data_IF_273744629894
#
_entry.id   IF_273744629894
#
_cell.length_a   1.000
_cell.length_b   1.000
_cell.length_c   1.000
_cell.angle_alpha   90.00
_cell.angle_beta   90.00
_cell.angle_gamma   90.00
#
_symmetry.space_group_name_H-M   'P 1'
#
loop_
_entity.id
_entity.type
_entity.pdbx_description
1 polymer ?
#
# COMPACT_ATOMS: atom_id res chain seq x y z
N UNK A 1 -79.13 -43.13 40.06
CA UNK A 1 -78.89 -42.58 40.49
C UNK A 1 -77.72 -42.09 41.21
N UNK A 2 -76.89 -40.88 40.93
CA UNK A 2 -76.12 -40.61 41.94
C UNK A 2 -74.82 -41.38 42.57
N UNK A 3 -73.31 -41.67 42.02
CA UNK A 3 -72.14 -41.33 42.77
C UNK A 3 -71.85 -40.35 43.11
N UNK A 4 -71.01 -40.34 44.05
CA UNK A 4 -69.82 -39.51 43.62
C UNK A 4 -70.26 -37.69 44.74
N UNK A 5 -69.52 -37.48 45.65
CA UNK A 5 -69.09 -36.25 46.27
C UNK A 5 -68.59 -36.38 47.84
N UNK A 6 -67.94 -36.41 47.96
CA UNK A 6 -66.78 -35.67 49.51
C UNK A 6 -66.68 -36.87 50.67
N UNK A 7 -66.08 -36.50 51.22
CA UNK A 7 -64.84 -35.98 51.61
C UNK A 7 -63.76 -36.44 52.60
N UNK A 8 -62.67 -37.02 53.23
CA UNK A 8 -61.09 -35.90 53.00
C UNK A 8 -60.99 -35.76 54.67
N UNK A 9 -60.09 -36.64 54.45
CA UNK A 9 -59.33 -36.07 55.92
C UNK A 9 -57.70 -37.42 56.07
N UNK A 10 -57.02 -37.16 56.70
CA UNK A 10 -55.73 -37.92 56.74
C UNK A 10 -54.61 -38.31 55.64
N UNK A 11 -53.77 -37.34 55.02
CA UNK A 11 -52.54 -38.37 54.77
C UNK A 11 -51.98 -36.37 54.65
N UNK A 12 -51.52 -35.86 55.58
CA UNK A 12 -50.40 -34.35 55.84
C UNK A 12 -49.35 -35.11 56.81
N UNK A 13 -48.55 -35.78 55.44
CA UNK A 13 -47.16 -36.58 56.17
C UNK A 13 -46.35 -35.14 55.71
N UNK A 14 -45.48 -35.14 56.71
CA UNK A 14 -44.52 -34.41 56.47
C UNK A 14 -43.56 -34.68 55.49
N UNK A 15 -43.60 -33.65 54.71
CA UNK A 15 -42.83 -33.33 53.29
C UNK A 15 -41.72 -32.23 54.13
N UNK A 16 -40.37 -32.22 54.95
CA UNK A 16 -40.03 -31.20 54.36
C UNK A 16 -39.69 -30.97 53.05
N UNK A 17 -39.89 -29.48 52.55
CA UNK A 17 -39.50 -28.53 51.73
C UNK A 17 -38.26 -28.53 51.72
N UNK A 18 -37.18 -29.25 51.99
CA UNK A 18 -36.31 -29.30 51.03
C UNK A 18 -36.18 -28.60 49.14
N UNK A 19 -36.49 -27.60 49.12
CA UNK A 19 -36.37 -26.47 47.89
C UNK A 19 -35.04 -26.27 48.58
N UNK A 20 -34.33 -26.82 47.17
CA UNK A 20 -32.44 -26.29 47.23
C UNK A 20 -33.24 -24.76 47.52
N UNK A 21 -32.52 -24.04 48.20
CA UNK A 21 -32.38 -22.52 48.35
C UNK A 21 -31.91 -22.33 46.75
N UNK A 22 -31.93 -21.79 46.16
CA UNK A 22 -31.58 -21.20 44.80
C UNK A 22 -30.22 -20.27 45.00
N UNK A 23 -28.90 -21.01 45.19
CA UNK A 23 -27.78 -20.41 45.25
C UNK A 23 -27.48 -19.51 44.59
N UNK A 24 -28.20 -17.97 44.60
CA UNK A 24 -28.29 -16.87 43.96
C UNK A 24 -26.50 -17.06 43.77
N UNK A 25 -25.61 -16.81 42.75
CA UNK A 25 -24.24 -16.75 42.37
C UNK A 25 -24.51 -15.15 42.59
N UNK A 26 -23.44 -14.54 43.78
CA UNK A 26 -23.20 -13.30 43.96
C UNK A 26 -23.19 -12.71 42.65
N UNK A 27 -23.42 -11.50 41.81
CA UNK A 27 -22.59 -10.72 40.87
C UNK A 27 -21.57 -10.45 41.15
N UNK A 28 -20.51 -10.74 40.82
CA UNK A 28 -18.74 -10.04 40.77
C UNK A 28 -19.09 -8.58 40.63
N UNK A 29 -17.85 -8.01 41.88
CA UNK A 29 -18.37 -6.72 40.99
C UNK A 29 -16.68 -6.08 41.54
N UNK A 30 -16.43 -5.45 40.35
CA UNK A 30 -14.93 -4.80 40.20
C UNK A 30 -14.78 -3.37 40.79
N UNK A 31 -13.52 -3.52 41.72
CA UNK A 31 -13.53 -2.02 42.36
C UNK A 31 -12.59 -1.26 41.85
N UNK A 32 -11.94 -1.99 41.16
CA UNK A 32 -10.48 -1.22 40.73
C UNK A 32 -9.85 -2.18 39.66
N UNK A 33 -8.81 -1.97 38.63
CA UNK A 33 -8.28 -2.54 37.88
C UNK A 33 -6.72 -1.48 37.39
N UNK A 34 -5.70 -2.40 37.11
CA UNK A 34 -4.74 -1.65 37.08
C UNK A 34 -3.55 -2.27 36.14
N UNK A 35 -3.14 -1.83 35.17
CA UNK A 35 -3.14 -0.30 34.70
C UNK A 35 -4.37 -0.13 33.88
N UNK A 36 -4.83 1.21 33.90
CA UNK A 36 -5.89 1.54 33.66
C UNK A 36 -5.79 1.91 31.94
N UNK A 37 -4.38 1.34 31.04
CA UNK A 37 -4.39 1.31 29.77
C UNK A 37 -3.05 0.70 29.45
N UNK A 38 -3.04 -0.17 28.59
CA UNK A 38 -1.69 -1.13 28.77
C UNK A 38 -1.69 -1.72 27.11
N UNK A 39 -0.63 -2.14 26.61
CA UNK A 39 -0.54 -2.50 24.79
C UNK A 39 -1.15 -3.95 25.28
N UNK A 40 -1.47 -4.66 24.22
CA UNK A 40 -1.57 -6.46 24.27
C UNK A 40 -0.88 -7.09 24.51
N UNK A 41 -1.13 -8.17 25.37
CA UNK A 41 -0.07 -8.87 26.28
C UNK A 41 0.37 -8.43 28.00
N UNK A 42 -0.35 -7.33 28.17
CA UNK A 42 0.35 -6.46 29.68
C UNK A 42 -0.96 -7.29 30.26
N UNK A 43 -0.19 -7.44 31.60
CA UNK A 43 -0.98 -8.22 32.59
C UNK A 43 -1.74 -7.09 33.01
N UNK A 44 -3.54 -6.94 33.37
CA UNK A 44 -4.32 -6.06 34.26
C UNK A 44 -4.35 -7.13 35.47
N UNK A 45 -4.15 -5.71 37.08
CA UNK A 45 -5.09 -6.45 37.73
C UNK A 45 -6.24 -6.13 38.06
N UNK A 46 -7.32 -6.84 37.71
CA UNK A 46 -8.41 -6.97 38.40
C UNK A 46 -8.88 -6.73 39.95
N UNK A 47 -9.55 -6.10 40.92
CA UNK A 47 -9.41 -6.20 42.27
C UNK A 47 -10.92 -6.01 42.31
N UNK A 48 -11.85 -7.39 42.97
CA UNK A 48 -13.15 -6.91 43.33
C UNK A 48 -13.46 -7.83 44.93
N UNK A 49 -14.37 -8.12 44.50
CA UNK A 49 -15.23 -9.59 45.37
C UNK A 49 -16.02 -10.37 44.50
N UNK A 50 -15.84 -11.53 45.13
CA UNK A 50 -17.12 -12.44 44.54
C UNK A 50 -16.41 -13.41 42.92
N UNK A 51 -15.42 -13.15 42.96
CA UNK A 51 -14.67 -14.23 42.04
C UNK A 51 -14.52 -15.01 42.17
N UNK A 52 -14.61 -16.33 42.64
CA UNK A 52 -14.47 -17.53 42.92
C UNK A 52 -15.12 -18.59 41.92
N UNK A 53 -16.06 -17.69 41.21
CA UNK A 53 -16.88 -18.45 40.33
C UNK A 53 -16.25 -18.04 38.61
N UNK A 54 -15.55 -17.54 38.35
CA UNK A 54 -15.32 -16.72 37.43
C UNK A 54 -14.57 -17.60 36.14
N UNK A 55 -15.43 -17.28 35.08
CA UNK A 55 -15.29 -18.17 33.96
C UNK A 55 -14.66 -17.48 32.74
N UNK A 56 -15.29 -16.07 32.85
CA UNK A 56 -14.68 -14.88 31.53
C UNK A 56 -14.80 -14.03 32.11
N UNK A 57 -13.21 -13.23 31.65
CA UNK A 57 -13.05 -11.40 31.65
C UNK A 57 -13.06 -11.06 29.91
N UNK A 58 -13.99 -9.74 30.05
CA UNK A 58 -13.87 -9.72 28.53
C UNK A 58 -13.25 -7.83 28.71
N UNK A 59 -12.40 -7.87 27.81
CA UNK A 59 -12.29 -6.00 27.57
C UNK A 59 -13.21 -5.59 26.47
N UNK A 60 -14.10 -4.52 26.77
CA UNK A 60 -14.66 -3.82 26.06
C UNK A 60 -15.96 -4.15 25.52
N UNK A 61 -16.78 -3.50 24.42
CA UNK A 61 -18.01 -4.50 23.77
C UNK A 61 -17.86 -5.58 22.87
N UNK A 62 -16.56 -5.71 21.99
CA UNK A 62 -16.08 -7.07 21.08
C UNK A 62 -15.85 -8.36 21.58
N UNK A 63 -16.48 -8.92 20.76
CA UNK A 63 -16.80 -10.35 21.28
C UNK A 63 -15.35 -11.43 21.42
N UNK A 64 -14.58 -10.50 20.43
CA UNK A 64 -13.17 -11.02 19.97
C UNK A 64 -12.26 -10.63 21.50
N UNK A 65 -12.76 -9.79 22.68
CA UNK A 65 -11.99 -9.39 23.13
C UNK A 65 -12.09 -10.33 24.48
N UNK A 66 -12.23 -11.43 24.45
CA UNK A 66 -12.05 -12.19 25.52
C UNK A 66 -10.60 -12.48 26.02
N UNK A 67 -9.81 -11.85 27.59
CA UNK A 67 -9.00 -12.43 27.95
C UNK A 67 -8.16 -13.55 28.39
N UNK A 68 -7.53 -14.45 28.21
CA UNK A 68 -6.71 -15.36 28.90
C UNK A 68 -6.78 -14.75 30.68
N UNK A 69 -6.74 -15.20 31.25
CA UNK A 69 -6.74 -14.65 32.86
C UNK A 69 -6.11 -16.09 33.74
N UNK A 70 -5.71 -15.68 35.10
CA UNK A 70 -5.05 -16.28 35.74
C UNK A 70 -4.68 -15.79 37.17
N UNK A 71 -4.18 -16.05 38.03
CA UNK A 71 -4.38 -15.61 39.66
C UNK A 71 -5.29 -15.57 40.29
N UNK A 72 -6.47 -15.80 40.28
CA UNK A 72 -8.15 -16.09 40.61
C UNK A 72 -7.90 -16.56 42.26
N UNK A 73 -8.48 -15.23 42.63
CA UNK A 73 -8.64 -15.27 44.10
C UNK A 73 -10.32 -14.98 44.78
N UNK A 74 -10.79 -14.77 45.11
CA UNK A 74 -12.18 -14.17 45.95
C UNK A 74 -12.04 -13.11 45.56
N UNK A 75 -11.19 -12.13 45.51
CA UNK A 75 -11.04 -10.76 45.55
C UNK A 75 -10.31 -10.27 44.49
N UNK A 76 -9.64 -11.18 43.38
CA UNK A 76 -8.61 -10.22 42.68
C UNK A 76 -8.74 -11.65 41.29
N UNK A 77 -8.16 -10.89 40.18
CA UNK A 77 -8.23 -11.94 39.19
C UNK A 77 -7.08 -10.60 38.31
N UNK A 78 -5.66 -11.99 37.52
CA UNK A 78 -5.05 -10.91 36.12
C UNK A 78 -5.65 -11.49 35.33
N UNK A 79 -5.41 -10.50 34.18
CA UNK A 79 -5.90 -10.74 32.80
C UNK A 79 -4.99 -10.33 32.01
N UNK A 80 -5.02 -10.85 30.93
CA UNK A 80 -4.12 -11.04 29.49
C UNK A 80 -4.95 -9.32 28.73
N UNK A 81 -4.15 -8.51 27.94
CA UNK A 81 -5.30 -7.96 27.46
C UNK A 81 -5.19 -8.42 26.05
N UNK A 82 -6.17 -8.49 25.36
CA UNK A 82 -6.13 -9.17 24.00
C UNK A 82 -6.15 -8.33 22.97
N UNK A 83 -5.26 -9.24 22.44
CA UNK A 83 -4.96 -8.19 20.73
C UNK A 83 -6.21 -7.56 20.13
N UNK A 84 -6.03 -6.06 19.59
CA UNK A 84 -6.94 -5.87 18.67
C UNK A 84 -8.05 -4.53 19.73
N UNK A 85 -9.01 -4.07 19.47
CA UNK A 85 -9.38 -2.88 19.58
C UNK A 85 -10.67 -3.21 21.06
N UNK A 86 -9.60 -3.51 22.16
CA UNK A 86 -10.61 -4.18 23.37
C UNK A 86 -10.77 -2.38 24.19
N UNK A 87 -11.05 -1.66 24.03
CA UNK A 87 -10.83 -0.34 25.12
C UNK A 87 -12.17 -0.62 25.11
N UNK A 88 -12.45 0.23 26.90
CA UNK A 88 -14.22 -0.27 27.09
C UNK A 88 -13.89 -0.52 28.46
N UNK A 89 -15.46 -0.51 28.88
CA UNK A 89 -15.15 -1.58 30.26
C UNK A 89 -15.36 -2.84 30.53
N UNK A 90 -14.74 -3.47 31.82
CA UNK A 90 -13.78 -5.00 31.76
C UNK A 90 -15.31 -5.93 32.09
N UNK A 91 -15.88 -6.92 31.45
CA UNK A 91 -16.86 -7.58 32.32
C UNK A 91 -16.45 -8.94 32.86
N UNK A 92 -16.84 -8.80 33.87
CA UNK A 92 -16.41 -10.93 34.53
C UNK A 92 -17.81 -11.60 34.13
N UNK A 93 -17.74 -12.61 33.80
CA UNK A 93 -18.76 -13.79 34.10
C UNK A 93 -18.29 -14.61 34.78
N UNK A 94 -19.31 -15.05 35.92
CA UNK A 94 -19.19 -16.14 36.75
C UNK A 94 -20.36 -17.06 36.72
N UNK A 95 -19.60 -18.40 36.81
CA UNK A 95 -20.78 -19.45 37.11
C UNK A 95 -20.64 -20.45 38.38
N UNK A 96 -21.98 -19.98 39.40
CA UNK A 96 -21.89 -20.94 40.86
C UNK A 96 -22.81 -21.58 40.97
N UNK A 97 -22.85 -22.38 41.18
CA UNK A 97 -23.66 -23.64 41.32
C UNK A 97 -24.64 -23.73 40.44
N UNK A 98 -24.40 -23.58 38.93
CA UNK A 98 -25.33 -23.19 37.42
C UNK A 98 -25.65 -22.10 37.55
N UNK A 99 -25.63 -21.33 37.94
CA UNK A 99 -26.21 -19.78 37.96
C UNK A 99 -25.20 -19.18 36.98
N UNK A 100 -25.47 -18.36 36.64
CA UNK A 100 -24.73 -17.06 35.96
C UNK A 100 -25.03 -15.90 36.70
N UNK A 101 -23.57 -14.96 37.02
CA UNK A 101 -23.61 -13.54 37.50
C UNK A 101 -22.61 -13.04 36.59
N UNK A 102 -22.77 -11.72 36.63
CA UNK A 102 -22.27 -10.50 35.33
C UNK A 102 -21.89 -9.23 36.67
N UNK A 103 -20.49 -9.03 36.49
CA UNK A 103 -20.06 -7.46 36.88
C UNK A 103 -19.31 -6.94 35.89
N UNK A 104 -19.67 -5.06 35.80
CA UNK A 104 -19.09 -4.49 34.73
C UNK A 104 -18.09 -3.36 36.11
N UNK A 105 -16.82 -3.24 35.47
CA UNK A 105 -15.95 -1.90 35.74
C UNK A 105 -17.34 -0.62 35.31
N UNK A 106 -16.95 0.17 36.76
CA UNK A 106 -17.17 1.44 36.72
C UNK A 106 -16.27 2.37 35.19
N UNK A 107 -15.32 2.27 35.67
CA UNK A 107 -14.35 2.95 34.70
C UNK A 107 -14.34 2.01 33.36
N UNK A 108 -13.98 2.61 32.09
CA UNK A 108 -13.16 1.72 31.23
C UNK A 108 -11.75 1.52 31.14
N UNK A 109 -11.19 0.36 30.75
CA UNK A 109 -9.65 0.17 30.21
C UNK A 109 -9.35 0.52 28.83
N UNK A 110 -8.54 1.04 28.51
CA UNK A 110 -7.83 1.57 27.30
C UNK A 110 -6.53 0.53 26.46
N UNK A 111 -7.00 0.15 25.91
CA UNK A 111 -5.87 -0.45 24.95
C UNK A 111 -5.19 -0.01 24.12
N UNK A 112 -3.67 0.03 24.32
CA UNK A 112 -3.00 0.74 23.34
C UNK A 112 -3.36 0.84 21.53
N UNK A 113 -3.56 2.06 20.99
CA UNK A 113 -3.21 2.11 19.15
C UNK A 113 -2.35 1.19 18.81
N UNK A 114 -2.68 0.68 17.62
CA UNK A 114 -1.25 0.28 16.72
C UNK A 114 -0.32 0.81 16.58
N UNK A 115 1.11 0.61 16.66
CA UNK A 115 2.23 1.33 16.83
C UNK A 115 3.51 0.74 16.13
N UNK A 116 4.36 1.28 15.33
CA UNK A 116 5.72 0.71 14.91
C UNK A 116 6.86 1.35 15.65
N UNK A 117 7.38 0.12 16.25
CA UNK A 117 8.92 0.44 17.19
C UNK A 117 10.05 0.27 16.29
N UNK A 118 10.46 -0.40 15.17
CA UNK A 118 11.14 -0.59 14.44
C UNK A 118 10.99 -1.03 13.21
N UNK A 119 12.12 -0.80 11.96
CA UNK A 119 11.88 -0.65 10.37
C UNK A 119 13.10 -2.15 10.13
N UNK A 120 13.31 -3.02 9.93
CA UNK A 120 14.50 -3.88 9.03
C UNK A 120 15.56 -2.83 8.31
N UNK A 121 15.07 -1.70 7.54
CA UNK A 121 15.30 -0.93 7.41
C UNK A 121 14.86 0.69 6.99
N UNK A 122 15.58 1.83 6.78
CA UNK A 122 15.14 3.34 7.12
C UNK A 122 15.45 3.77 6.03
N UNK A 123 15.72 3.11 4.62
CA UNK A 123 16.33 3.84 3.18
C UNK A 123 16.06 2.44 2.51
N UNK A 124 15.74 3.01 1.11
CA UNK A 124 15.89 1.88 0.08
C UNK A 124 15.85 2.92 -1.27
N UNK A 125 15.29 1.66 -2.32
CA UNK A 125 15.17 2.37 -3.83
C UNK A 125 14.05 1.58 -4.69
N UNK A 126 12.97 1.93 -4.64
CA UNK A 126 12.50 1.19 -6.11
C UNK A 126 12.23 0.99 -7.29
N UNK A 127 11.97 -0.11 -8.03
CA UNK A 127 11.08 -1.70 -7.34
C UNK A 127 12.15 -2.06 -6.78
N UNK A 128 12.14 -2.65 -5.77
CA UNK A 128 13.16 -3.57 -5.07
C UNK A 128 12.44 -4.43 -4.44
N UNK A 129 12.88 -5.81 -5.15
CA UNK A 129 12.91 -7.26 -4.71
C UNK A 129 12.52 -7.74 -3.36
N UNK A 130 13.55 -6.08 -2.79
CA UNK A 130 14.15 -6.35 -1.01
C UNK A 130 12.52 -5.74 -0.12
N UNK A 131 11.86 -6.39 0.91
CA UNK A 131 10.66 -6.37 1.43
C UNK A 131 11.50 -5.06 3.05
N UNK A 132 10.65 -4.58 3.18
CA UNK A 132 10.59 -3.93 4.81
C UNK A 132 9.85 -4.56 5.68
N UNK A 133 10.98 -4.84 6.89
CA UNK A 133 9.83 -5.63 7.96
C UNK A 133 9.73 -4.46 8.69
N UNK A 134 8.43 -4.22 9.04
CA UNK A 134 7.77 -3.34 10.50
C UNK A 134 7.63 -4.22 11.54
N UNK A 135 8.31 -3.89 12.62
CA UNK A 135 7.95 -4.45 14.25
C UNK A 135 6.98 -3.89 14.89
N UNK A 136 6.06 -4.07 15.69
CA UNK A 136 5.83 -3.29 16.60
C UNK A 136 4.57 -3.70 17.35
N UNK A 137 3.61 -3.36 17.58
CA UNK A 137 2.22 -3.80 18.70
C UNK A 137 1.22 -3.52 17.55
N UNK A 138 -0.12 -4.39 18.15
CA UNK A 138 -1.25 -4.35 17.37
C UNK A 138 -1.52 -4.56 16.21
N UNK A 139 -0.42 -5.15 15.15
CA UNK A 139 -0.23 -4.90 13.50
C UNK A 139 -1.29 -5.68 12.99
N UNK A 140 -2.33 -6.91 13.60
CA UNK A 140 -3.05 -7.79 12.91
C UNK A 140 -4.01 -7.27 12.71
N UNK A 141 -4.61 -7.83 11.68
CA UNK A 141 -5.62 -6.95 10.65
C UNK A 141 -5.58 -5.62 9.72
N UNK A 142 -3.86 -5.28 9.20
CA UNK A 142 -3.47 -4.47 8.47
C UNK A 142 -4.05 -4.59 7.17
N UNK A 143 -4.84 -3.52 6.90
CA UNK A 143 -5.60 -3.58 5.32
C UNK A 143 -4.76 -2.82 4.29
N UNK A 144 -3.65 -2.12 4.77
CA UNK A 144 -2.43 -1.77 3.86
C UNK A 144 -1.73 -1.07 4.37
N UNK A 145 -0.24 -1.03 3.86
CA UNK A 145 0.97 -0.06 3.78
C UNK A 145 1.37 0.37 2.98
N UNK A 146 1.42 1.88 3.24
CA UNK A 146 2.14 2.75 2.16
C UNK A 146 3.37 4.05 2.70
N UNK A 147 4.11 4.10 1.87
CA UNK A 147 5.07 4.42 2.07
C UNK A 147 5.25 6.27 1.51
N UNK A 148 5.52 7.02 2.59
CA UNK A 148 5.26 8.17 2.31
C UNK A 148 3.95 8.66 1.88
N UNK A 149 3.82 10.21 1.73
CA UNK A 149 2.36 10.72 1.23
C UNK A 149 2.13 11.09 -0.23
N UNK A 150 1.61 10.78 -0.85
CA UNK A 150 1.69 10.86 -2.45
C UNK A 150 0.40 11.28 -2.73
N UNK A 151 0.42 12.23 -3.83
CA UNK A 151 -0.64 13.18 -4.46
C UNK A 151 -1.52 12.09 -5.57
N UNK A 152 -0.87 11.24 -5.90
CA UNK A 152 -1.55 10.35 -7.07
C UNK A 152 -2.00 9.14 -6.30
N UNK A 153 -1.73 8.87 -5.33
CA UNK A 153 -2.10 7.66 -4.43
C UNK A 153 -1.57 6.14 -4.30
N UNK A 154 -0.75 6.32 -5.22
CA UNK A 154 0.08 4.98 -5.74
C UNK A 154 1.64 4.34 -4.63
N UNK A 155 1.20 5.49 -3.21
CA UNK A 155 2.60 4.89 -2.48
C UNK A 155 1.94 3.63 -1.42
N UNK A 156 0.96 2.76 -1.56
CA UNK A 156 0.78 1.57 -1.37
C UNK A 156 1.19 0.76 -1.69
N UNK A 157 1.77 -0.52 -0.86
CA UNK A 157 2.99 -1.46 -1.01
C UNK A 157 1.40 -2.77 -1.27
N UNK A 158 2.49 -4.01 -1.97
CA UNK A 158 1.76 -5.20 -1.67
C UNK A 158 3.09 -5.78 -0.47
N UNK A 159 2.36 -6.10 0.94
CA UNK A 159 2.70 -6.67 1.80
C UNK A 159 1.69 -7.61 2.41
N UNK A 160 2.70 -8.60 3.60
CA UNK A 160 2.20 -9.77 4.16
C UNK A 160 2.21 -9.61 5.51
N UNK A 161 1.07 -9.65 6.16
CA UNK A 161 0.93 -9.17 7.98
C UNK A 161 1.51 -10.96 8.34
N UNK A 162 2.51 -10.34 9.28
CA UNK A 162 3.02 -11.71 9.93
C UNK A 162 2.38 -11.98 11.21
N UNK A 163 1.25 -11.71 11.92
CA UNK A 163 0.30 -11.57 12.86
C UNK A 163 0.50 -10.16 13.45
N UNK A 164 0.90 -10.14 14.89
CA UNK A 164 -0.22 -9.08 15.67
C UNK A 164 1.26 -7.95 15.84
N UNK A 165 2.45 -8.44 15.41
CA UNK A 165 3.52 -7.67 15.96
C UNK A 165 4.62 -7.22 14.63
N UNK A 166 4.13 -8.11 13.43
CA UNK A 166 5.19 -7.91 12.74
C UNK A 166 4.23 -7.29 10.94
N UNK A 167 4.60 -6.74 10.38
CA UNK A 167 4.50 -6.54 8.73
C UNK A 167 5.62 -6.71 8.04
N UNK A 168 5.37 -7.10 6.80
CA UNK A 168 6.23 -6.90 6.05
C UNK A 168 5.96 -6.77 4.61
N UNK A 169 6.63 -5.54 3.73
CA UNK A 169 5.96 -4.61 2.92
C UNK A 169 7.12 -4.27 1.66
N UNK A 170 6.84 -4.99 0.45
CA UNK A 170 7.38 -4.51 -0.92
C UNK A 170 7.50 -2.59 -1.15
N UNK A 171 8.41 -2.10 -1.02
CA UNK A 171 8.92 -0.81 -1.81
C UNK A 171 8.18 -0.34 -3.04
N UNK A 172 7.26 0.31 -2.97
CA UNK A 172 6.22 0.19 -4.28
C UNK A 172 6.84 1.34 -5.46
N UNK A 173 6.75 1.32 -6.75
CA UNK A 173 7.08 2.30 -7.51
C UNK A 173 6.72 3.80 -7.09
N UNK A 174 5.26 3.70 -6.84
CA UNK A 174 5.00 5.37 -6.52
C UNK A 174 5.55 5.47 -4.74
N UNK A 175 6.19 5.00 -4.40
CA UNK A 175 6.89 5.33 -3.05
C UNK A 175 7.09 6.66 -3.07
N UNK A 176 7.08 7.54 -1.78
CA UNK A 176 7.75 8.74 -1.00
C UNK A 176 8.88 8.50 -0.64
N UNK A 177 9.91 9.66 0.36
CA UNK A 177 10.09 9.84 0.93
C UNK A 177 9.31 10.61 2.37
N UNK A 178 9.36 9.49 3.42
CA UNK A 178 8.54 9.77 4.56
C UNK A 178 8.19 8.89 4.99
N UNK A 179 7.28 8.95 6.65
CA UNK A 179 6.77 7.98 7.32
C UNK A 179 5.96 7.04 6.80
N UNK A 180 6.54 5.27 7.11
CA UNK A 180 5.20 4.68 6.91
C UNK A 180 4.11 4.35 7.22
N UNK A 181 2.95 4.39 6.55
CA UNK A 181 1.69 4.01 7.41
C UNK A 181 1.29 2.77 7.13
N UNK A 182 1.06 2.22 8.25
CA UNK A 182 0.26 0.69 8.31
C UNK A 182 -1.16 0.90 8.86
N UNK A 183 -2.41 0.63 7.82
CA UNK A 183 -3.88 1.24 8.52
C UNK A 183 -4.01 -0.54 8.91
N UNK A 184 -4.50 -0.05 9.88
CA UNK A 184 -5.22 -1.65 10.59
C UNK A 184 -6.76 -1.38 11.03
N UNK A 185 -7.66 -2.19 11.36
CA UNK A 185 -8.78 -2.08 11.56
C UNK A 185 -8.88 -1.00 13.10
N UNK A 186 -7.86 -1.10 14.06
CA UNK A 186 -8.64 -0.10 15.06
C UNK A 186 -6.97 0.87 15.00
N UNK A 187 -6.94 1.56 14.07
CA UNK A 187 -6.11 2.73 13.67
C UNK A 187 -4.77 2.60 12.80
N UNK A 188 -4.25 3.65 12.60
CA UNK A 188 -3.07 3.71 11.89
C UNK A 188 -1.50 3.81 12.40
N UNK A 189 -0.99 3.19 12.51
CA UNK A 189 0.74 3.30 13.00
C UNK A 189 1.60 4.13 11.68
N UNK A 190 2.41 4.72 12.22
CA UNK A 190 3.12 5.66 11.49
C UNK A 190 4.69 5.19 11.82
N UNK A 191 5.43 4.91 10.85
CA UNK A 191 7.04 4.77 11.38
C UNK A 191 7.54 6.12 11.35
N UNK A 192 9.22 5.95 12.05
CA UNK A 192 10.62 6.96 11.47
C UNK A 192 9.84 7.09 9.62
N UNK A 193 10.28 8.62 8.99
CA UNK A 193 10.76 8.73 7.83
C UNK A 193 11.71 7.49 7.34
N UNK A 194 11.40 7.19 6.24
CA UNK A 194 11.71 5.98 5.22
C UNK A 194 12.14 6.92 4.27
N UNK A 195 13.59 6.75 3.44
CA UNK A 195 14.47 7.56 2.94
C UNK A 195 14.42 7.17 1.28
N UNK A 196 14.13 7.17 0.75
CA UNK A 196 14.22 7.33 -0.92
C UNK A 196 15.36 8.10 -1.60
N UNK A 197 15.66 7.67 -2.49
CA UNK A 197 16.69 8.31 -3.44
C UNK A 197 15.72 9.71 -4.08
N UNK A 198 15.93 10.57 -3.52
CA UNK A 198 14.71 11.54 -4.03
C UNK A 198 15.83 12.84 -4.85
N UNK A 199 15.19 13.10 -5.93
CA UNK A 199 16.22 14.41 -6.75
C UNK A 199 15.01 15.43 -6.88
N UNK A 200 15.03 16.76 -5.92
CA UNK A 200 13.91 17.70 -5.86
C UNK A 200 13.83 18.25 -7.27
N UNK A 201 14.56 17.87 -8.23
CA UNK A 201 14.43 18.22 -9.61
C UNK A 201 13.00 17.94 -10.10
N UNK A 202 13.14 16.75 -9.35
CA UNK A 202 11.80 15.86 -10.15
C UNK A 202 10.31 16.40 -9.15
N UNK A 203 9.20 16.56 -10.30
CA UNK A 203 8.17 17.10 -9.84
C UNK A 203 7.72 15.68 -8.99
N UNK A 204 6.82 16.33 -7.58
CA UNK A 204 5.93 15.82 -6.86
C UNK A 204 4.96 14.95 -7.50
N UNK A 205 4.30 15.10 -8.51
CA UNK A 205 3.04 14.61 -9.30
C UNK A 205 4.20 13.44 -10.17
N UNK A 206 5.66 13.68 -10.57
CA UNK A 206 5.88 12.60 -11.28
C UNK A 206 5.49 10.86 -10.98
N UNK A 207 4.83 10.23 -11.70
CA UNK A 207 4.28 8.88 -11.40
C UNK A 207 5.68 8.09 -10.25
N UNK A 208 6.59 7.82 -11.45
CA UNK A 208 8.18 7.46 -10.79
C UNK A 208 9.66 8.49 -10.73
N UNK A 209 9.87 8.05 -9.56
CA UNK A 209 11.26 9.58 -9.35
C UNK A 209 12.01 8.86 -9.48
N UNK A 210 12.51 7.34 -10.17
CA UNK A 210 13.48 6.73 -10.10
C UNK A 210 13.50 6.09 -11.53
N UNK A 211 14.71 5.55 -11.88
CA UNK A 211 14.90 4.15 -12.78
C UNK A 211 14.58 3.12 -12.58
N UNK A 212 13.57 2.21 -13.47
CA UNK A 212 13.89 0.54 -12.99
C UNK A 212 13.08 0.01 -14.53
N UNK A 213 13.85 -1.15 -14.13
CA UNK A 213 13.23 -2.50 -14.81
C UNK A 213 12.19 -3.24 -14.64
N UNK A 214 10.98 -3.00 -15.18
CA UNK A 214 9.85 -3.82 -14.67
C UNK A 214 9.49 -5.14 -15.63
N UNK A 215 9.44 -5.17 -16.52
CA UNK A 215 9.71 -6.65 -17.85
C UNK A 215 11.06 -6.35 -18.72
N UNK A 216 11.76 -6.78 -18.28
CA UNK A 216 13.76 -7.42 -19.30
C UNK A 216 13.34 -8.31 -20.15
N UNK A 217 12.00 -8.56 -20.24
CA UNK A 217 11.60 -9.50 -21.87
C UNK A 217 10.06 -9.28 -21.67
N UNK A 218 9.43 -9.56 -23.01
CA UNK A 218 8.70 -9.44 -23.59
C UNK A 218 7.75 -10.48 -22.81
N UNK A 219 6.33 -10.43 -22.31
CA UNK A 219 5.57 -11.16 -21.63
C UNK A 219 5.13 -12.02 -23.03
N UNK A 220 4.20 -13.20 -22.67
CA UNK A 220 3.76 -14.76 -23.78
C UNK A 220 2.81 -13.71 -24.90
N UNK A 221 3.24 -13.96 -25.90
CA UNK A 221 1.96 -13.10 -26.65
C UNK A 221 2.53 -11.83 -26.83
N UNK A 222 3.47 -11.02 -26.76
CA UNK A 222 4.24 -9.68 -27.59
C UNK A 222 5.30 -9.92 -28.12
N UNK A 223 4.71 -8.90 -29.48
CA UNK A 223 5.60 -9.72 -30.70
C UNK A 223 6.33 -8.20 -30.93
N UNK A 224 6.27 -7.07 -30.12
CA UNK A 224 6.46 -5.77 -30.30
C UNK A 224 6.98 -4.72 -29.25
N UNK A 225 7.69 -4.13 -29.93
CA UNK A 225 8.01 -2.80 -28.58
C UNK A 225 8.65 -1.46 -29.23
N UNK A 226 8.11 -0.58 -28.58
CA UNK A 226 8.48 0.91 -28.61
C UNK A 226 9.10 1.50 -27.97
N UNK A 227 10.08 2.09 -27.88
CA UNK A 227 10.58 3.59 -27.25
C UNK A 227 9.99 4.30 -26.74
N UNK A 228 10.13 5.56 -25.52
CA UNK A 228 9.30 6.60 -25.54
C UNK A 228 10.14 7.33 -24.60
N UNK A 229 9.73 8.79 -24.63
CA UNK A 229 10.12 9.45 -23.30
C UNK A 229 9.19 10.26 -23.48
N UNK A 230 9.31 11.37 -21.74
CA UNK A 230 8.15 11.90 -21.45
C UNK A 230 8.88 13.14 -21.58
N UNK A 231 7.78 14.31 -21.47
CA UNK A 231 8.77 15.83 -21.41
C UNK A 231 7.79 16.65 -20.32
N UNK A 232 8.10 16.97 -19.38
CA UNK A 232 7.16 17.20 -18.54
C UNK A 232 7.43 19.03 -18.13
N UNK A 233 6.93 19.93 -17.47
CA UNK A 233 7.61 21.24 -17.47
C UNK A 233 8.03 21.81 -16.31
N UNK A 234 8.65 21.71 -15.54
CA UNK A 234 9.35 21.65 -14.19
C UNK A 234 8.64 23.09 -13.91
N UNK A 235 7.54 23.26 -12.82
CA UNK A 235 6.42 24.57 -12.81
C UNK A 235 7.71 25.40 -11.58
N UNK A 236 8.99 24.80 -11.06
CA UNK A 236 10.05 25.21 -9.72
C UNK A 236 10.94 25.69 -10.80
N UNK A 237 11.51 25.53 -11.98
CA UNK A 237 12.35 26.15 -12.35
C UNK A 237 11.80 27.64 -12.33
N UNK A 238 12.94 28.72 -12.61
CA UNK A 238 13.09 30.48 -12.62
C UNK A 238 11.70 30.50 -13.74
N UNK A 239 10.63 31.91 -13.62
CA UNK A 239 9.78 32.83 -14.15
C UNK A 239 10.79 33.12 -15.50
N UNK A 240 9.94 32.29 -16.44
CA UNK A 240 10.58 32.98 -17.99
C UNK A 240 10.97 32.36 -19.07
N UNK A 241 11.88 31.53 -18.52
CA UNK A 241 12.43 30.38 -19.13
C UNK A 241 11.81 29.72 -19.86
N UNK A 242 11.57 29.45 -21.38
CA UNK A 242 10.68 28.24 -22.10
C UNK A 242 11.16 27.22 -22.35
N UNK A 243 10.37 26.34 -21.67
CA UNK A 243 11.05 24.60 -22.06
C UNK A 243 11.67 24.37 -23.52
N UNK A 244 12.60 23.60 -23.72
CA UNK A 244 12.55 23.37 -25.07
C UNK A 244 13.53 22.02 -24.81
N UNK A 245 13.12 20.87 -25.27
CA UNK A 245 13.25 19.78 -25.54
C UNK A 245 13.74 19.49 -27.03
N UNK A 246 14.97 18.88 -27.07
CA UNK A 246 15.38 18.35 -28.01
C UNK A 246 16.18 16.86 -28.51
N UNK A 247 15.42 16.53 -29.66
CA UNK A 247 15.37 14.74 -29.56
C UNK A 247 16.54 14.44 -31.03
N UNK A 248 17.60 14.03 -30.75
CA UNK A 248 18.49 13.37 -32.28
C UNK A 248 18.21 12.42 -32.35
N UNK A 249 18.48 11.94 -31.21
CA UNK A 249 17.91 9.82 -31.84
C UNK A 249 17.30 9.66 -30.28
N UNK A 250 16.09 8.72 -30.71
CA UNK A 250 15.68 7.94 -29.74
C UNK A 250 15.47 6.44 -30.11
N UNK A 251 16.30 5.22 -29.51
CA UNK A 251 16.58 3.80 -29.91
C UNK A 251 16.12 2.80 -29.06
N UNK A 252 15.81 1.50 -29.32
CA UNK A 252 15.73 0.38 -28.67
C UNK A 252 16.85 -0.44 -29.42
N UNK A 253 17.29 -1.13 -28.57
CA UNK A 253 18.09 -2.53 -28.83
C UNK A 253 18.17 -3.23 -27.86
N UNK A 254 17.73 -4.62 -28.43
CA UNK A 254 18.26 -5.42 -27.42
C UNK A 254 18.92 -6.97 -28.73
N UNK A 255 19.01 -7.94 -27.23
CA UNK A 255 19.61 -9.16 -28.13
C UNK A 255 18.17 -9.47 -28.35
N UNK A 256 18.42 -10.02 -29.64
CA UNK A 256 17.19 -10.88 -30.25
C UNK A 256 18.01 -12.46 -30.90
N UNK A 257 17.79 -13.66 -30.24
CA UNK A 257 18.18 -14.66 -30.56
C UNK A 257 19.78 -14.73 -30.17
N UNK A 258 20.24 -13.92 -28.80
CA UNK A 258 21.59 -13.74 -28.93
C UNK A 258 22.80 -12.82 -29.75
N UNK A 259 21.67 -12.00 -30.22
CA UNK A 259 22.23 -11.04 -31.62
C UNK A 259 21.55 -9.30 -31.24
N UNK A 260 23.02 -8.68 -30.62
CA UNK A 260 22.80 -7.13 -30.61
C UNK A 260 21.80 -6.33 -31.71
N UNK A 261 20.51 -6.48 -31.35
CA UNK A 261 19.62 -5.66 -32.69
C UNK A 261 19.16 -4.51 -32.21
N UNK A 262 18.94 -3.69 -33.37
CA UNK A 262 18.29 -2.10 -33.12
C UNK A 262 16.87 -2.71 -33.56
N UNK A 263 15.97 -2.58 -32.73
CA UNK A 263 14.54 -2.98 -32.81
C UNK A 263 13.78 -1.66 -33.31
N UNK A 264 14.03 -0.77 -32.78
CA UNK A 264 13.42 1.22 -33.20
C UNK A 264 14.47 1.77 -33.27
N UNK A 265 14.52 3.05 -34.38
CA UNK A 265 15.57 3.87 -34.10
C UNK A 265 14.63 5.24 -35.11
N UNK A 266 14.31 6.33 -34.29
CA UNK A 266 13.27 7.73 -34.55
C UNK A 266 14.71 8.38 -35.89
N UNK A 267 16.06 7.87 -35.94
CA UNK A 267 16.74 8.29 -37.03
C UNK A 267 16.02 7.80 -38.36
N UNK A 268 15.87 6.62 -38.54
CA UNK A 268 15.59 6.18 -39.57
C UNK A 268 14.23 5.82 -40.06
N UNK A 269 13.33 5.78 -38.85
CA UNK A 269 11.67 6.11 -38.86
C UNK A 269 11.26 7.51 -38.72
N UNK A 270 10.31 7.61 -37.62
CA UNK A 270 9.59 8.60 -37.09
C UNK A 270 10.01 9.46 -35.80
N UNK A 271 9.72 10.12 -35.14
CA UNK A 271 9.43 10.77 -33.97
C UNK A 271 7.75 10.76 -33.90
N UNK A 272 7.26 9.92 -32.89
CA UNK A 272 5.40 10.73 -32.94
C UNK A 272 5.71 11.56 -31.27
N UNK A 273 4.52 11.74 -31.08
CA UNK A 273 3.63 11.94 -29.64
C UNK A 273 2.54 12.17 -29.60
N UNK A 274 1.97 12.30 -28.53
CA UNK A 274 0.57 12.65 -27.79
C UNK A 274 0.48 13.17 -26.50
N UNK A 275 -0.70 14.05 -26.06
CA UNK A 275 -0.42 14.35 -25.03
C UNK A 275 -1.84 13.72 -23.98
N UNK A 276 -0.91 13.63 -22.82
CA UNK A 276 -1.33 12.46 -21.50
C UNK A 276 -1.74 13.42 -20.08
N UNK A 277 -2.70 12.85 -19.61
CA UNK A 277 -2.59 13.64 -18.17
C UNK A 277 -2.13 12.75 -17.06
N UNK A 278 -0.97 13.78 -16.32
CA UNK A 278 -0.73 13.10 -15.19
C UNK A 278 -1.29 12.59 -14.14
N UNK A 279 -2.34 12.27 -13.50
CA UNK A 279 -3.42 11.76 -12.76
C UNK A 279 -4.62 11.36 -13.37
N UNK A 280 -4.84 10.20 -13.86
CA UNK A 280 -3.98 9.14 -13.17
C UNK A 280 -2.82 9.40 -14.40
N UNK A 281 -1.67 8.74 -14.65
CA UNK A 281 -0.23 9.23 -15.05
C UNK A 281 -0.83 8.34 -16.46
N UNK A 282 -0.73 8.78 -17.51
CA UNK A 282 -0.67 8.47 -18.87
C UNK A 282 -2.32 7.89 -18.95
N UNK A 283 -3.42 8.50 -18.14
CA UNK A 283 -4.64 8.59 -18.93
C UNK A 283 -5.06 9.51 -19.87
N UNK A 284 -5.81 8.91 -20.40
CA UNK A 284 -6.60 9.88 -22.10
C UNK A 284 -7.83 10.08 -21.06
N UNK A 285 -7.70 11.77 -20.72
CA UNK A 285 -8.90 12.21 -20.86
C UNK A 285 -9.21 12.52 -22.61
N UNK A 286 -10.18 11.74 -23.63
CA UNK A 286 -10.64 11.99 -24.81
C UNK A 286 -9.83 13.45 -25.20
N UNK A 287 -8.89 13.54 -25.31
CA UNK A 287 -7.57 14.09 -26.37
C UNK A 287 -6.50 13.45 -27.26
N UNK A 288 -7.25 12.20 -27.61
CA UNK A 288 -6.03 11.01 -28.26
C UNK A 288 -5.76 11.98 -29.61
N UNK A 289 -6.51 13.21 -29.90
CA UNK A 289 -5.92 13.75 -31.11
C UNK A 289 -5.20 15.31 -31.50
N UNK A 290 -4.55 15.38 -30.02
CA UNK A 290 -3.22 16.90 -30.06
C UNK A 290 -2.21 16.31 -30.83
N UNK A 291 -2.04 16.64 -31.94
CA UNK A 291 -0.46 16.24 -32.62
C UNK A 291 0.50 17.10 -31.58
N UNK A 292 1.57 16.50 -30.76
CA UNK A 292 2.63 16.71 -30.41
C UNK A 292 3.26 18.16 -31.44
N UNK A 293 3.46 19.33 -30.91
CA UNK A 293 4.57 19.97 -31.71
C UNK A 293 5.50 20.27 -32.16
N UNK A 294 6.21 19.03 -32.46
CA UNK A 294 7.23 18.77 -33.52
C UNK A 294 7.56 19.24 -34.56
N UNK A 295 8.73 19.92 -34.37
CA UNK A 295 9.62 20.75 -35.55
C UNK A 295 10.65 20.02 -35.50
N UNK A 296 11.29 20.24 -36.82
CA UNK A 296 12.44 19.55 -37.34
C UNK A 296 13.78 20.86 -37.68
N UNK A 297 14.75 20.07 -36.70
CA UNK A 297 16.03 21.04 -36.78
C UNK A 297 17.11 20.46 -37.71
N UNK A 298 17.32 20.97 -38.96
CA UNK A 298 18.01 20.12 -40.11
C UNK A 298 19.44 20.73 -39.99
N UNK A 299 20.00 21.58 -39.01
CA UNK A 299 21.68 21.97 -39.17
C UNK A 299 21.64 20.66 -37.79
N UNK A 300 20.70 19.96 -36.47
CA UNK A 300 21.35 19.35 -35.73
C UNK A 300 20.58 17.73 -36.29
N UNK A 301 20.19 17.68 -37.47
CA UNK A 301 19.06 16.33 -37.53
C UNK A 301 18.59 16.14 -36.41
N UNK A 302 17.97 16.56 -35.99
CA UNK A 302 16.99 16.61 -34.51
C UNK A 302 15.46 17.20 -34.75
N UNK A 303 15.13 16.56 -33.76
CA UNK A 303 13.13 17.21 -33.71
C UNK A 303 13.57 17.82 -32.26
N UNK A 304 12.71 19.05 -32.17
CA UNK A 304 12.38 19.70 -31.25
C UNK A 304 10.79 20.59 -30.48
N UNK A 305 10.58 20.62 -29.49
CA UNK A 305 9.39 21.08 -29.12
C UNK A 305 9.64 21.73 -27.59
N UNK A 306 8.27 22.54 -27.36
CA UNK A 306 8.32 22.79 -26.24
C UNK A 306 7.23 22.20 -25.27
N UNK A 307 7.71 21.86 -24.01
CA UNK A 307 7.41 21.26 -22.73
C UNK A 307 5.64 21.95 -22.79
N UNK A 308 4.36 20.97 -22.67
CA UNK A 308 3.33 21.30 -22.07
C UNK A 308 3.22 22.62 -20.79
N UNK A 309 2.49 23.60 -20.88
CA UNK A 309 2.73 24.43 -19.47
C UNK A 309 1.96 23.95 -18.61
N UNK A 310 0.97 23.22 -19.11
CA UNK A 310 -0.43 23.09 -17.83
C UNK A 310 0.36 21.93 -17.48
N UNK A 311 0.43 21.79 -16.19
CA UNK A 311 0.92 21.09 -15.20
C UNK A 311 0.56 20.07 -14.88
N UNK A 312 -0.52 19.14 -15.20
CA UNK A 312 -1.45 18.31 -15.49
C UNK A 312 -1.05 17.42 -16.78
N UNK A 313 -0.56 18.29 -17.61
CA UNK A 313 -0.69 16.99 -19.47
C UNK A 313 0.61 17.85 -19.35
N UNK A 314 1.25 16.29 -20.09
CA UNK A 314 2.40 16.28 -20.32
C UNK A 314 2.60 15.58 -21.36
N UNK A 315 3.58 15.54 -22.47
CA UNK A 315 4.26 15.08 -23.71
C UNK A 315 4.93 13.67 -23.70
N UNK A 316 4.03 12.61 -24.13
CA UNK A 316 4.89 11.68 -24.81
C UNK A 316 5.38 11.58 -26.05
N UNK A 317 6.03 10.99 -25.86
CA UNK A 317 7.11 11.06 -27.39
C UNK A 317 7.33 9.61 -27.89
N UNK A 318 7.50 8.62 -29.06
CA UNK A 318 8.04 7.79 -28.90
C UNK A 318 8.80 7.55 -30.58
N UNK A 319 9.37 6.25 -30.87
CA UNK A 319 9.69 6.12 -32.16
C UNK A 319 9.02 4.83 -32.69
N UNK A 320 9.21 5.08 -34.20
CA UNK A 320 8.44 3.36 -34.71
C UNK A 320 8.26 2.49 -33.67
N UNK A 321 6.89 1.25 -33.80
CA UNK A 321 6.84 0.29 -32.92
C UNK A 321 7.41 -0.56 -34.03
N UNK A 322 8.75 -1.56 -33.32
CA UNK A 322 9.24 -2.67 -34.01
C UNK A 322 8.97 -3.96 -33.75
N UNK A 323 8.52 -4.73 -34.60
CA UNK A 323 8.32 -6.24 -34.94
C UNK A 323 9.67 -7.41 -34.52
N UNK A 324 8.80 -7.96 -33.73
CA UNK A 324 9.89 -9.54 -33.50
C UNK A 324 9.11 -10.51 -33.63
N UNK A 325 9.78 -11.88 -34.25
CA UNK A 325 9.15 -13.07 -34.66
C UNK A 325 8.76 -13.80 -33.02
N UNK A 326 7.68 -14.12 -33.10
CA UNK A 326 6.42 -14.81 -31.89
C UNK A 326 8.01 -16.01 -31.53
N UNK A 327 8.40 -16.35 -32.23
CA UNK A 327 9.60 -17.55 -32.02
C UNK A 327 10.95 -17.09 -31.33
N UNK A 328 11.07 -15.44 -31.80
CA UNK A 328 12.50 -14.80 -31.31
C UNK A 328 12.31 -15.09 -29.60
N UNK A 329 14.21 -15.32 -29.21
CA UNK A 329 14.27 -15.03 -27.86
C UNK A 329 14.77 -13.12 -27.55
N UNK A 330 13.92 -12.57 -26.47
CA UNK A 330 14.36 -11.19 -27.04
C UNK A 330 15.11 -11.14 -25.17
N UNK A 331 15.89 -10.40 -25.39
CA UNK A 331 16.67 -9.81 -23.98
C UNK A 331 17.19 -8.80 -23.38
N UNK A 332 17.95 -8.43 -22.49
CA UNK A 332 19.00 -7.22 -22.26
C UNK A 332 18.93 -6.44 -23.47
N UNK A 333 17.49 -5.24 -23.54
CA UNK A 333 16.83 -4.15 -23.82
C UNK A 333 17.79 -2.96 -23.21
N UNK A 334 17.97 -2.11 -24.15
CA UNK A 334 18.15 -1.13 -23.43
C UNK A 334 17.72 0.21 -24.24
N UNK A 335 16.61 1.17 -23.81
CA UNK A 335 16.61 2.59 -24.71
C UNK A 335 17.98 2.99 -24.56
N UNK A 336 18.24 4.04 -25.69
CA UNK A 336 19.36 4.99 -26.12
C UNK A 336 18.72 5.92 -26.63
N UNK A 337 18.84 7.22 -25.78
CA UNK A 337 18.37 8.65 -25.99
C UNK A 337 19.37 9.64 -26.10
N UNK A 338 19.61 10.40 -27.48
CA UNK A 338 20.37 11.53 -27.67
C UNK A 338 19.59 12.96 -27.63
N UNK A 339 19.75 13.59 -26.92
CA UNK A 339 18.49 15.02 -26.32
C UNK A 339 19.83 16.08 -26.08
N UNK A 340 18.73 17.07 -25.84
CA UNK A 340 19.12 18.19 -25.09
C UNK A 340 17.70 18.97 -24.50
N UNK A 341 17.66 18.78 -23.09
CA UNK A 341 16.80 19.82 -22.64
C UNK A 341 17.13 21.10 -21.89
N UNK A 342 16.07 21.89 -22.01
CA UNK A 342 16.70 23.21 -21.75
C UNK A 342 15.53 24.07 -20.99
N UNK A 343 16.15 24.90 -20.13
CA UNK A 343 14.85 25.88 -19.65
C UNK A 343 13.96 24.86 -18.73
N UNK A 344 12.74 25.09 -18.81
CA UNK A 344 11.61 24.53 -17.76
C UNK A 344 11.57 23.24 -18.39
N UNK A 345 12.58 22.38 -18.86
CA UNK A 345 11.90 20.96 -19.57
C UNK A 345 12.44 19.87 -18.57
N UNK A 346 12.01 19.30 -17.95
CA UNK A 346 12.62 17.70 -17.96
C UNK A 346 11.88 16.31 -18.60
N UNK A 347 13.01 15.81 -18.45
CA UNK A 347 12.83 14.52 -19.63
C UNK A 347 13.14 12.86 -19.40
N UNK A 348 12.57 11.68 -19.38
CA UNK A 348 12.52 10.45 -19.06
C UNK A 348 12.19 9.82 -19.97
N UNK A 349 12.78 8.35 -20.13
CA UNK A 349 13.14 7.37 -21.32
C UNK A 349 11.97 6.15 -20.77
N UNK A 350 12.04 5.55 -21.65
CA UNK A 350 11.71 3.97 -21.16
C UNK A 350 11.66 3.05 -22.72
N UNK A 351 10.80 2.15 -22.66
CA UNK A 351 10.05 1.13 -23.62
C UNK A 351 9.01 0.30 -22.79
N UNK A 352 7.80 -0.04 -24.21
CA UNK A 352 6.74 -0.95 -23.76
C UNK A 352 6.95 -2.23 -24.54
N UNK A 353 6.56 -3.08 -24.23
CA UNK A 353 6.31 -4.48 -24.62
C UNK A 353 4.98 -3.85 -25.43
N UNK A 354 4.23 -4.44 -26.54
CA UNK A 354 3.00 -4.43 -27.00
C UNK A 354 2.74 -6.12 -27.81
N UNK A 355 1.58 -6.62 -27.80
CA UNK A 355 1.01 -7.24 -27.75
C UNK A 355 0.80 -7.61 -29.53
N UNK A 356 1.13 -6.46 -30.41
CA UNK A 356 1.92 -6.46 -31.73
C UNK A 356 1.51 -5.15 -32.42
N UNK A 357 2.39 -5.01 -33.50
CA UNK A 357 2.45 -3.37 -34.37
C UNK A 357 1.13 -3.08 -34.24
N UNK A 358 0.16 -3.36 -34.55
CA UNK A 358 -0.92 -2.66 -34.79
C UNK A 358 -2.16 -2.24 -33.68
N UNK A 359 -1.50 -3.05 -32.52
CA UNK A 359 -2.31 -2.47 -31.38
C UNK A 359 -2.86 -0.85 -31.02
N UNK A 360 -3.71 -0.66 -31.16
CA UNK A 360 -4.14 0.60 -30.56
C UNK A 360 -4.01 0.68 -28.94
N UNK A 361 -3.85 2.30 -28.74
CA UNK A 361 -3.49 2.50 -27.56
C UNK A 361 -4.70 1.82 -26.59
N UNK A 362 -4.78 1.37 -25.66
CA UNK A 362 -5.97 0.79 -24.62
C UNK A 362 -5.71 1.56 -22.95
N UNK A 363 -5.11 2.13 -23.07
CA UNK A 363 -4.76 2.70 -21.97
C UNK A 363 -3.68 1.72 -21.18
N UNK A 364 -2.95 2.24 -19.94
CA UNK A 364 -1.67 1.37 -19.58
C UNK A 364 -1.96 0.36 -18.76
N UNK A 365 -0.99 -0.99 -19.34
CA UNK A 365 -1.13 -1.78 -18.86
C UNK A 365 -2.22 -2.84 -19.56
N UNK A 366 -3.21 -2.45 -20.49
CA UNK A 366 -4.12 -3.60 -21.58
C UNK A 366 -3.87 -3.91 -22.38
N UNK A 367 -3.38 -3.40 -23.08
CA UNK A 367 -2.29 -4.19 -24.28
C UNK A 367 -1.07 -3.75 -24.71
N UNK A 368 -0.09 -2.89 -23.74
CA UNK A 368 1.32 -3.19 -23.62
C UNK A 368 1.16 -2.90 -22.16
N UNK A 369 2.87 -3.13 -22.20
CA UNK A 369 3.63 -3.75 -20.92
C UNK A 369 5.16 -3.02 -20.73
N UNK A 370 4.54 -1.90 -19.54
CA UNK A 370 6.21 -1.10 -19.60
C UNK A 370 7.79 -2.21 -19.39
N UNK A 371 8.64 -1.70 -20.03
CA UNK A 371 9.50 -2.74 -20.20
C UNK A 371 10.59 -2.48 -18.90
N UNK A 372 10.91 -0.87 -19.18
CA UNK A 372 11.74 -0.48 -18.21
C UNK A 372 11.55 1.48 -18.50
N UNK A 373 12.51 2.29 -17.59
CA UNK A 373 12.16 3.39 -17.65
C UNK A 373 13.78 4.08 -17.20
N UNK A 374 14.33 5.09 -17.53
CA UNK A 374 15.77 5.66 -17.34
C UNK A 374 15.52 6.55 -15.96
N UNK A 375 17.00 7.38 -15.33
CA UNK A 375 16.92 8.59 -14.34
C UNK A 375 16.07 9.43 -15.41
N UNK A 376 15.58 10.61 -14.90
CA UNK A 376 15.34 11.59 -15.27
C UNK A 376 16.30 12.46 -15.67
N UNK A 377 16.38 12.66 -16.92
CA UNK A 377 17.42 13.82 -17.81
C UNK A 377 16.95 15.55 -17.30
N UNK A 378 18.20 16.05 -16.86
CA UNK A 378 17.61 17.21 -16.18
C UNK A 378 18.27 18.42 -17.26
N UNK A 379 17.93 19.40 -17.30
CA UNK A 379 17.93 20.24 -18.49
C UNK A 379 19.86 20.68 -18.75
N UNK A 380 20.10 20.66 -19.74
CA UNK A 380 21.65 21.18 -19.95
C UNK A 380 21.42 21.76 -21.50
N UNK A 381 22.66 22.65 -21.56
CA UNK A 381 22.78 23.34 -23.28
C UNK A 381 23.51 22.37 -23.90
N UNK A 382 24.23 21.35 -23.00
CA UNK A 382 24.95 20.19 -24.17
C UNK A 382 24.07 19.41 -24.49
N UNK A 383 24.48 18.57 -25.87
CA UNK A 383 24.17 17.10 -25.91
C UNK A 383 23.77 16.28 -24.45
N UNK A 384 23.04 15.25 -24.59
CA UNK A 384 23.62 13.96 -23.12
C UNK A 384 23.16 13.01 -23.95
N UNK A 385 23.73 11.72 -23.80
CA UNK A 385 22.84 10.48 -24.28
C UNK A 385 23.47 9.64 -23.18
N UNK A 386 21.98 9.27 -23.14
CA UNK A 386 21.42 7.94 -22.02
C UNK A 386 21.76 6.96 -22.44
N UNK A 387 21.91 5.56 -22.16
CA UNK A 387 21.72 4.61 -22.46
C UNK A 387 21.43 4.01 -21.02
N UNK A 388 19.66 3.28 -21.35
CA UNK A 388 19.33 2.47 -20.15
C UNK A 388 18.72 1.30 -20.30
N UNK A 389 18.93 0.42 -19.22
CA UNK A 389 18.83 -1.27 -19.63
C UNK A 389 17.16 -1.44 -19.35
#
# INVERSE_FOLDING_TARGET
MKALKQHLAAALAVILLLLPTAVQAADPAISDFAPASADPGATVTINGTNFGGLKSIRFGPSSSCYAQYSGVTATQAKAVVPVGNCSGQITLHNLVSGVDGYGTSSSSFTSSPPRIDSMSATSGQPPSVVSVTLTGVNLLGTASVCFGVSAIGHNCALFTSNGTTSVTAQIPTGARTGPIAVNTSIGTAYSPTFALPDDPKIPDEAWTRWAYVSAPTPPAGYTSATPWGVAVFDTRSPAGSAGVVEVQNLKLTCDVNGVATTLADSATSYLGGGLYERDPWFANAESDNLPMPLAQNTSTASWYFAPNTVSDRIWHFWAGRANFSTSASVSNCHVYGKMRATGRALVQLGWDWWSSSTSPDQGYGANNVQGAQSPWIFVSPNWQEITYP
#
